data_IF_290442000580
#
_entry.id   IF_290442000580
#
_cell.length_a   1.000
_cell.length_b   1.000
_cell.length_c   1.000
_cell.angle_alpha   90.00
_cell.angle_beta   90.00
_cell.angle_gamma   90.00
#
_symmetry.space_group_name_H-M   'P 1'
#
loop_
_entity.id
_entity.type
_entity.pdbx_description
1 polymer ?
#
# COMPACT_ATOMS: atom_id res chain seq x y z
N UNK A 1 16.00 15.58 5.32
CA UNK A 1 14.95 14.46 5.66
C UNK A 1 14.56 14.35 6.72
N UNK A 2 13.51 14.33 6.76
CA UNK A 2 12.60 14.74 8.27
C UNK A 2 12.90 13.09 9.33
N UNK A 3 13.16 11.82 8.79
CA UNK A 3 13.00 10.72 9.73
C UNK A 3 14.36 10.04 9.35
N UNK A 4 15.15 9.68 10.35
CA UNK A 4 16.09 8.82 10.60
C UNK A 4 15.95 7.59 9.46
N UNK A 5 16.69 6.53 8.96
CA UNK A 5 16.55 6.14 8.54
C UNK A 5 16.85 5.14 9.33
N UNK A 6 15.41 3.23 9.61
CA UNK A 6 15.23 2.24 10.26
C UNK A 6 14.99 1.78 9.45
N UNK A 7 15.02 0.13 9.92
CA UNK A 7 14.67 -1.05 8.87
C UNK A 7 13.16 -0.93 8.39
N UNK A 8 12.05 0.09 9.39
CA UNK A 8 10.74 0.22 9.15
C UNK A 8 10.81 1.47 7.83
N UNK A 9 11.35 2.25 8.43
CA UNK A 9 11.26 3.61 7.35
C UNK A 9 12.33 3.85 6.02
N UNK A 10 13.07 2.45 5.78
CA UNK A 10 13.74 2.63 4.57
C UNK A 10 12.73 3.14 3.36
N UNK A 11 12.02 2.41 2.93
CA UNK A 11 10.82 2.99 1.51
C UNK A 11 10.53 4.90 1.91
N UNK A 12 10.43 5.52 2.59
CA UNK A 12 10.06 6.54 3.07
C UNK A 12 11.40 6.95 2.95
N UNK A 13 12.56 6.88 3.70
CA UNK A 13 13.74 7.74 3.56
C UNK A 13 14.49 7.22 2.33
N UNK A 14 14.33 6.08 1.25
CA UNK A 14 14.71 6.02 -0.04
C UNK A 14 14.11 7.25 -0.96
N UNK A 15 12.91 7.15 -0.73
CA UNK A 15 11.94 8.13 -1.92
C UNK A 15 12.49 9.21 -1.81
N UNK A 16 12.55 9.80 -0.18
CA UNK A 16 13.00 10.69 0.19
C UNK A 16 13.94 11.26 -0.49
N UNK A 17 15.18 10.64 -0.42
CA UNK A 17 16.67 10.41 -0.56
C UNK A 17 16.87 11.33 -1.58
N UNK A 18 16.59 9.78 -2.57
CA UNK A 18 16.52 10.04 -4.14
C UNK A 18 16.01 11.40 -4.95
N UNK A 19 14.73 11.75 -3.83
CA UNK A 19 13.94 12.53 -4.64
C UNK A 19 14.93 14.00 -4.81
N UNK A 20 15.62 13.78 -3.39
CA UNK A 20 16.88 15.06 -3.18
C UNK A 20 17.88 14.82 -3.95
N UNK A 21 18.54 13.82 -4.18
CA UNK A 21 19.23 13.92 -5.41
C UNK A 21 19.12 13.97 -6.76
N UNK A 22 17.60 13.41 -7.02
CA UNK A 22 17.53 14.03 -8.36
C UNK A 22 17.26 15.53 -8.75
N UNK A 23 16.88 16.20 -7.29
CA UNK A 23 16.55 17.57 -7.87
C UNK A 23 17.83 18.41 -7.39
N UNK A 24 18.68 18.08 -6.99
CA UNK A 24 20.14 18.46 -7.24
C UNK A 24 20.95 17.72 -8.60
N UNK A 25 20.20 16.70 -9.03
CA UNK A 25 21.26 16.23 -10.40
C UNK A 25 22.91 16.08 -9.78
N UNK A 26 22.22 14.79 -8.92
CA UNK A 26 23.11 14.03 -8.06
C UNK A 26 22.79 12.80 -8.34
N UNK A 27 22.21 12.06 -9.07
CA UNK A 27 21.91 10.69 -8.19
C UNK A 27 22.78 10.32 -8.93
N UNK A 28 23.73 10.50 -10.07
CA UNK A 28 24.47 9.72 -10.92
C UNK A 28 26.10 8.90 -9.91
N UNK A 29 26.27 9.87 -8.94
CA UNK A 29 26.97 9.95 -8.02
C UNK A 29 26.40 8.40 -7.29
N UNK A 30 25.52 8.35 -6.83
CA UNK A 30 25.03 6.74 -6.39
C UNK A 30 24.60 5.84 -7.11
N UNK A 31 24.08 5.87 -8.30
CA UNK A 31 23.99 4.86 -9.26
C UNK A 31 25.42 4.41 -10.10
N UNK A 32 27.02 5.16 -9.75
CA UNK A 32 27.62 5.09 -10.16
C UNK A 32 28.09 5.43 -11.96
N UNK A 33 27.13 6.07 -12.54
CA UNK A 33 27.17 6.25 -13.59
C UNK A 33 28.35 7.49 -13.76
N UNK A 34 28.70 8.27 -12.38
CA UNK A 34 29.58 9.75 -12.32
C UNK A 34 30.35 8.79 -11.86
N UNK A 35 31.87 8.69 -12.76
CA UNK A 35 33.02 7.99 -12.25
C UNK A 35 34.11 8.80 -11.91
N UNK A 36 34.73 8.62 -11.01
CA UNK A 36 35.90 9.77 -10.63
C UNK A 36 36.68 10.19 -12.25
N UNK A 37 37.10 11.40 -12.38
CA UNK A 37 37.58 11.62 -13.46
C UNK A 37 39.05 10.88 -13.26
N UNK A 38 39.41 10.00 -14.16
CA UNK A 38 40.74 9.22 -14.09
C UNK A 38 41.73 10.11 -14.96
N UNK A 39 43.05 10.48 -14.37
CA UNK A 39 44.03 11.24 -14.87
C UNK A 39 44.39 11.53 -16.55
N UNK A 40 44.03 12.88 -16.52
CA UNK A 40 44.26 13.49 -17.95
C UNK A 40 45.46 14.32 -18.00
N UNK A 41 46.16 15.00 -17.34
CA UNK A 41 47.70 15.52 -18.01
C UNK A 41 47.16 17.15 -17.41
N UNK A 42 45.82 17.38 -17.13
CA UNK A 42 45.87 18.89 -17.32
C UNK A 42 45.31 19.62 -16.25
N UNK A 43 45.31 20.70 -16.13
CA UNK A 43 44.53 21.65 -14.43
C UNK A 43 43.71 21.45 -14.74
N UNK A 44 42.78 21.44 -15.90
CA UNK A 44 41.20 21.31 -15.94
C UNK A 44 41.17 19.74 -14.97
N UNK A 45 41.55 19.03 -15.33
CA UNK A 45 41.33 17.55 -14.95
C UNK A 45 41.73 17.62 -13.53
N UNK A 46 42.15 18.17 -12.85
CA UNK A 46 42.66 18.24 -11.40
C UNK A 46 41.23 18.82 -10.54
N UNK A 47 40.74 20.11 -11.29
CA UNK A 47 39.68 20.80 -10.73
C UNK A 47 38.57 19.86 -10.54
N UNK A 48 38.23 19.06 -11.62
CA UNK A 48 36.76 18.50 -11.94
C UNK A 48 37.02 16.95 -11.28
N UNK A 49 38.11 16.62 -10.74
CA UNK A 49 38.12 15.23 -9.85
C UNK A 49 38.45 15.97 -8.63
N UNK A 50 38.70 16.83 -7.96
CA UNK A 50 38.66 17.63 -6.42
C UNK A 50 37.41 18.27 -6.71
N UNK A 51 36.80 18.44 -7.62
CA UNK A 51 35.27 18.91 -7.53
C UNK A 51 34.37 17.51 -7.12
N UNK A 52 34.62 16.52 -7.69
CA UNK A 52 33.78 15.97 -7.78
C UNK A 52 34.00 14.80 -6.40
N UNK A 53 35.09 14.55 -6.53
CA UNK A 53 35.53 14.06 -4.68
C UNK A 53 34.73 14.42 -3.59
N UNK A 54 34.59 15.76 -3.59
CA UNK A 54 33.93 16.72 -2.82
C UNK A 54 32.61 16.49 -2.72
N UNK A 55 31.81 16.12 -3.62
CA UNK A 55 30.70 16.40 -4.17
C UNK A 55 30.17 14.57 -3.33
N UNK A 56 30.68 13.65 -3.97
CA UNK A 56 30.94 12.44 -3.36
C UNK A 56 31.20 12.50 -1.98
N UNK A 57 31.68 12.98 -1.29
CA UNK A 57 31.72 12.90 0.14
C UNK A 57 31.10 13.68 0.95
N UNK A 58 30.45 15.20 0.52
CA UNK A 58 29.17 15.34 0.93
C UNK A 58 28.18 14.53 1.18
N UNK A 59 27.62 13.66 0.11
CA UNK A 59 26.64 12.69 -0.29
C UNK A 59 26.88 11.73 0.95
N UNK A 60 28.50 11.45 0.93
CA UNK A 60 28.63 10.28 1.57
C UNK A 60 28.32 10.68 3.21
N UNK A 61 28.70 11.85 3.27
CA UNK A 61 28.32 12.44 4.61
C UNK A 61 26.54 12.57 5.00
N UNK A 62 25.84 12.80 3.86
CA UNK A 62 24.20 12.87 4.36
C UNK A 62 23.57 11.38 4.54
N UNK A 63 23.81 11.04 3.93
CA UNK A 63 23.31 9.41 3.94
C UNK A 63 24.20 8.83 5.10
N UNK A 64 25.39 8.96 5.56
CA UNK A 64 25.63 8.71 7.16
C UNK A 64 24.93 9.38 8.10
N UNK A 65 24.56 10.59 7.82
CA UNK A 65 23.66 11.56 9.42
C UNK A 65 22.85 11.32 9.18
N UNK A 66 21.88 11.37 8.11
CA UNK A 66 20.40 10.45 7.91
C UNK A 66 20.36 9.15 8.67
N UNK A 67 21.31 8.42 8.82
CA UNK A 67 21.15 7.14 9.08
C UNK A 67 21.08 6.59 10.70
N UNK A 68 20.22 5.90 11.18
CA UNK A 68 19.87 5.82 12.57
C UNK A 68 21.66 4.86 13.26
N UNK A 69 22.14 5.22 14.47
CA UNK A 69 23.15 4.70 15.07
C UNK A 69 23.53 3.33 15.19
N UNK A 70 22.45 2.53 14.40
CA UNK A 70 22.23 1.10 15.07
C UNK A 70 22.91 1.23 13.30
N UNK A 71 22.64 1.72 12.77
CA UNK A 71 22.54 1.38 10.56
C UNK A 71 23.93 2.06 10.40
N UNK A 72 24.79 3.13 11.26
CA UNK A 72 25.86 3.80 10.55
C UNK A 72 27.31 2.70 11.12
N UNK A 73 27.05 2.25 11.52
CA UNK A 73 28.38 1.27 11.47
C UNK A 73 28.17 -0.14 10.44
N UNK A 74 27.19 -0.11 9.65
CA UNK A 74 27.26 -1.15 8.42
C UNK A 74 27.44 -0.56 7.45
N UNK A 75 27.61 0.90 7.32
CA UNK A 75 27.51 1.41 6.30
C UNK A 75 29.03 2.97 6.45
N UNK A 76 29.63 2.34 7.56
CA UNK A 76 30.41 3.28 8.00
C UNK A 76 32.19 3.19 7.39
N UNK A 77 32.48 1.73 6.29
CA UNK A 77 33.43 1.40 5.66
C UNK A 77 33.49 1.80 4.04
N UNK A 78 32.28 2.35 4.21
CA UNK A 78 31.76 2.75 2.66
C UNK A 78 33.05 3.88 2.35
N UNK A 79 33.73 3.65 0.62
CA UNK A 79 34.72 4.92 0.80
C UNK A 79 33.78 5.90 0.00
N UNK A 80 32.75 5.52 -0.42
CA UNK A 80 31.69 6.27 -1.97
C UNK A 80 30.48 6.57 -1.35
N UNK A 81 29.36 7.71 -1.50
CA UNK A 81 28.38 7.73 -1.58
C UNK A 81 27.65 6.24 -2.13
N UNK A 82 28.25 6.07 -3.82
CA UNK A 82 27.74 4.81 -4.52
C UNK A 82 27.58 3.56 -3.65
N UNK A 83 29.12 3.36 -2.75
CA UNK A 83 29.48 1.90 -1.60
C UNK A 83 28.66 2.41 -0.99
N UNK A 84 27.83 3.25 -0.22
CA UNK A 84 27.07 2.79 1.06
C UNK A 84 25.60 2.88 0.02
N UNK A 85 24.96 3.52 -0.75
CA UNK A 85 24.10 3.26 -1.25
C UNK A 85 23.80 1.95 -1.72
N UNK A 86 24.92 1.33 -2.63
CA UNK A 86 24.62 0.24 -2.67
C UNK A 86 24.44 -0.94 -2.08
N UNK A 87 25.75 -0.87 -0.59
CA UNK A 87 25.49 -1.87 0.55
C UNK A 87 23.84 -1.37 1.31
N UNK A 88 22.75 -0.61 1.87
CA UNK A 88 22.15 -0.12 2.26
C UNK A 88 20.84 -0.67 1.19
N UNK A 89 20.83 -0.27 0.01
CA UNK A 89 20.18 -1.31 -1.18
C UNK A 89 19.70 -2.43 -1.09
N UNK A 90 21.15 -3.10 -0.65
CA UNK A 90 21.54 -4.82 -0.70
C UNK A 90 20.56 -5.32 0.51
N UNK A 91 20.78 -4.55 1.27
CA UNK A 91 20.95 -5.17 3.07
C UNK A 91 19.24 -5.10 3.18
N UNK A 92 18.84 -4.13 2.18
CA UNK A 92 16.96 -4.40 2.50
C UNK A 92 16.29 -4.72 1.55
N UNK A 93 16.56 -4.81 0.17
CA UNK A 93 15.93 -5.54 -1.18
C UNK A 93 15.48 -6.68 -0.78
N UNK A 94 16.51 -7.40 0.19
CA UNK A 94 15.99 -8.58 0.67
C UNK A 94 14.65 -8.60 1.32
N UNK A 95 14.75 -7.85 2.47
CA UNK A 95 13.16 -7.51 3.31
C UNK A 95 12.48 -7.08 3.25
N UNK A 96 12.52 -6.17 1.93
CA UNK A 96 11.33 -5.47 1.15
C UNK A 96 11.26 -6.22 -0.10
N UNK A 97 11.43 -7.53 -0.08
CA UNK A 97 10.95 -8.68 -1.12
C UNK A 97 10.27 -9.65 -0.27
N UNK A 98 10.78 -9.89 1.02
CA UNK A 98 9.83 -10.40 1.73
C UNK A 98 8.66 -9.87 2.09
N UNK A 99 8.76 -8.51 2.76
CA UNK A 99 7.17 -7.82 2.85
C UNK A 99 7.21 -7.64 1.85
N UNK A 100 6.69 -7.46 0.52
CA UNK A 100 6.34 -6.73 -0.91
C UNK A 100 5.38 -8.52 -0.73
N UNK A 101 6.35 -9.93 -1.04
CA UNK A 101 5.89 -10.89 -0.93
C UNK A 101 4.56 -11.22 0.11
N UNK A 102 4.86 -10.95 1.59
CA UNK A 102 3.78 -10.66 2.42
C UNK A 102 2.50 -10.21 2.02
N UNK A 103 2.94 -9.08 1.84
CA UNK A 103 1.92 -8.00 1.74
C UNK A 103 0.05 -8.72 0.64
N UNK A 104 1.40 -8.80 -0.51
CA UNK A 104 0.88 -9.61 -1.66
C UNK A 104 -0.07 -10.72 -0.80
N UNK A 105 0.51 -11.97 -0.62
CA UNK A 105 -0.22 -13.05 -0.27
C UNK A 105 -1.48 -12.44 0.72
N UNK A 106 -1.00 -11.30 2.31
CA UNK A 106 -2.26 -11.00 3.08
C UNK A 106 -3.58 -10.39 1.99
N UNK A 107 -2.84 -9.85 1.15
CA UNK A 107 -3.87 -9.05 -0.01
C UNK A 107 -4.67 -9.93 -0.72
N UNK A 108 -4.01 -11.16 -1.21
CA UNK A 108 -5.06 -12.04 -2.01
C UNK A 108 -5.82 -12.90 -0.82
N UNK A 109 -5.42 -13.21 0.54
CA UNK A 109 -6.40 -13.78 1.15
C UNK A 109 -7.10 -13.01 2.17
N UNK A 110 -7.61 -11.56 1.74
CA UNK A 110 -8.53 -10.59 2.42
C UNK A 110 -9.67 -11.12 2.01
N UNK A 111 -10.21 -10.77 2.71
CA UNK A 111 -12.38 -11.46 2.42
C UNK A 111 -12.82 -10.60 3.87
N UNK A 112 -14.26 -10.12 3.32
CA UNK A 112 -15.16 -8.99 3.63
C UNK A 112 -15.20 -9.34 5.24
N UNK A 113 -15.52 -11.30 5.09
CA UNK A 113 -15.79 -12.17 6.47
C UNK A 113 -17.15 -10.82 7.06
N UNK A 114 -17.32 -10.88 8.22
CA UNK A 114 -18.34 -9.98 9.01
C UNK A 114 -17.92 -8.76 9.34
N UNK A 115 -16.82 -7.85 8.42
CA UNK A 115 -16.80 -6.91 8.66
C UNK A 115 -17.92 -5.58 7.23
N UNK A 116 -17.88 -4.39 7.42
CA UNK A 116 -18.84 -3.53 6.90
C UNK A 116 -17.84 -3.55 5.55
N UNK A 117 -18.68 -3.44 4.58
CA UNK A 117 -17.70 -2.88 3.14
C UNK A 117 -16.59 -1.63 3.28
N UNK A 118 -17.12 -0.33 3.98
CA UNK A 118 -15.95 0.65 4.11
C UNK A 118 -14.90 0.34 5.05
N UNK A 119 -15.04 -0.74 5.73
CA UNK A 119 -13.90 -0.96 6.70
C UNK A 119 -13.04 -2.24 6.47
N UNK A 120 -13.94 -3.12 5.04
CA UNK A 120 -13.16 -4.00 4.29
C UNK A 120 -12.59 -3.06 3.15
N UNK A 121 -12.81 -2.18 2.41
CA UNK A 121 -12.04 -1.13 1.48
C UNK A 121 -11.33 -0.84 1.94
N UNK A 122 -11.23 -0.05 3.30
CA UNK A 122 -10.11 0.67 3.51
C UNK A 122 -8.91 -0.26 4.19
N UNK A 123 -9.17 -1.58 4.66
CA UNK A 123 -8.00 -2.43 4.91
C UNK A 123 -7.56 -2.96 3.50
N UNK A 124 -8.23 -2.69 2.37
CA UNK A 124 -7.83 -3.26 0.93
C UNK A 124 -6.88 -2.29 0.66
N UNK A 125 -7.58 -0.75 0.57
CA UNK A 125 -6.48 0.21 -0.04
C UNK A 125 -5.62 0.49 1.18
N UNK A 126 -5.39 -0.02 2.15
CA UNK A 126 -4.41 0.57 3.22
C UNK A 126 -2.82 -0.73 2.77
N UNK A 127 -3.05 -1.79 2.20
CA UNK A 127 -2.45 -2.92 1.95
C UNK A 127 -1.82 -2.81 0.51
N UNK A 128 -2.91 -1.89 -0.59
CA UNK A 128 -2.29 -1.44 -1.97
C UNK A 128 -1.44 -0.69 -1.63
N UNK A 129 -1.80 0.49 -1.06
CA UNK A 129 -0.94 1.83 -0.84
C UNK A 129 0.59 1.46 -0.02
N UNK A 130 0.63 0.57 0.66
CA UNK A 130 1.57 -0.36 1.49
C UNK A 130 2.53 -1.00 0.21
N UNK A 131 2.25 -1.95 -0.41
CA UNK A 131 2.78 -2.58 -1.42
C UNK A 131 3.14 -1.89 -2.57
N UNK A 132 2.77 -0.22 -3.40
CA UNK A 132 2.70 0.72 -3.73
C UNK A 132 4.20 1.47 -3.33
N UNK A 133 4.36 1.39 -1.87
CA UNK A 133 5.35 2.29 -1.72
C UNK A 133 6.79 1.64 -1.54
N UNK A 134 6.44 0.11 -1.67
CA UNK A 134 8.03 -0.64 -1.87
C UNK A 134 7.91 -0.91 -3.37
N UNK A 135 7.39 -0.50 -4.49
CA UNK A 135 7.59 -0.44 -5.91
C UNK A 135 7.16 -1.55 -6.52
N UNK A 136 5.92 -2.07 -6.32
CA UNK A 136 4.83 -2.88 -6.63
C UNK A 136 3.20 -2.58 -6.35
N UNK A 137 2.93 -1.45 -7.52
CA UNK A 137 2.01 -1.14 -7.49
C UNK A 137 0.97 -2.49 -8.12
N UNK A 138 -0.48 -2.12 -7.67
CA UNK A 138 -1.17 -3.15 -7.91
C UNK A 138 -1.83 -2.42 -9.31
N UNK A 139 -2.69 -3.37 -10.51
CA UNK A 139 -3.26 -2.53 -11.49
C UNK A 139 -4.35 -2.31 -10.89
N UNK A 140 -5.10 -1.62 -11.26
CA UNK A 140 -7.03 -0.90 -11.10
C UNK A 140 -7.47 -2.32 -11.39
N UNK A 141 -7.44 -3.24 -12.70
CA UNK A 141 -8.13 -4.50 -12.73
C UNK A 141 -8.11 -5.46 -11.84
N UNK A 142 -6.49 -5.72 -11.28
CA UNK A 142 -6.47 -6.78 -10.66
C UNK A 142 -6.66 -6.46 -8.98
N UNK A 143 -6.97 -5.25 -8.68
CA UNK A 143 -7.35 -4.96 -7.51
C UNK A 143 -9.04 -4.97 -7.54
N UNK A 144 -9.26 -4.74 -8.83
CA UNK A 144 -11.17 -4.78 -8.83
C UNK A 144 -11.20 -6.23 -8.54
N UNK A 145 -10.34 -7.19 -9.47
CA UNK A 145 -10.93 -8.63 -9.10
C UNK A 145 -10.75 -9.10 -8.42
N UNK A 146 -10.02 -8.75 -7.05
CA UNK A 146 -9.38 -9.42 -5.59
C UNK A 146 -10.31 -8.48 -4.37
N UNK A 147 -10.81 -7.67 -4.71
CA UNK A 147 -12.01 -6.89 -4.39
C UNK A 147 -13.48 -7.86 -4.20
N UNK A 148 -13.60 -8.10 -5.68
CA UNK A 148 -14.98 -9.06 -5.92
C UNK A 148 -14.87 -10.16 -5.41
N UNK A 149 -13.71 -10.42 -5.79
CA UNK A 149 -13.33 -12.26 -4.92
C UNK A 149 -13.53 -12.53 -3.19
N UNK A 150 -13.10 -11.24 -2.88
CA UNK A 150 -13.01 -11.09 -0.66
C UNK A 150 -14.82 -10.96 -1.06
N UNK A 151 -15.58 -10.60 -1.59
CA UNK A 151 -17.09 -9.77 -1.28
C UNK A 151 -17.74 -11.94 -0.87
N UNK A 152 -18.48 -11.25 0.16
CA UNK A 152 -19.60 -12.23 0.42
C UNK A 152 -20.60 -12.34 -0.60
N UNK A 153 -21.62 -13.84 -0.68
CA UNK A 153 -22.73 -14.27 -1.16
C UNK A 153 -23.88 -13.14 -1.45
N UNK A 154 -24.21 -12.35 -0.62
CA UNK A 154 -24.81 -11.13 -0.81
C UNK A 154 -24.37 -10.12 -2.20
N UNK A 155 -23.42 -10.04 -2.23
CA UNK A 155 -23.10 -9.22 -3.54
C UNK A 155 -22.76 -9.84 -4.77
N UNK A 156 -23.20 -11.56 -5.01
CA UNK A 156 -22.92 -11.44 -6.13
C UNK A 156 -23.94 -11.33 -7.24
N UNK A 157 -24.95 -10.84 -6.95
CA UNK A 157 -25.83 -10.30 -8.11
C UNK A 157 -25.18 -8.74 -9.05
N UNK A 158 -24.14 -8.05 -8.03
CA UNK A 158 -23.66 -7.31 -8.42
C UNK A 158 -22.12 -7.24 -9.46
N UNK A 159 -21.58 -8.45 -8.59
CA UNK A 159 -20.20 -8.85 -8.90
C UNK A 159 -20.32 -9.12 -10.94
N UNK A 160 -21.08 -9.89 -11.07
CA UNK A 160 -21.22 -10.35 -12.41
C UNK A 160 -21.24 -9.08 -13.69
N UNK A 161 -22.13 -7.94 -13.43
CA UNK A 161 -22.30 -7.01 -13.93
C UNK A 161 -21.02 -5.55 -14.12
N UNK A 162 -20.33 -5.91 -13.29
CA UNK A 162 -18.89 -5.65 -13.21
C UNK A 162 -18.01 -5.95 -13.48
N UNK A 163 -17.72 -7.15 -13.63
CA UNK A 163 -16.88 -8.15 -13.98
C UNK A 163 -16.52 -7.88 -15.86
N UNK A 164 -17.99 -7.69 -16.51
CA UNK A 164 -18.71 -7.62 -17.58
C UNK A 164 -18.28 -6.37 -18.19
N UNK A 165 -17.64 -5.26 -17.68
CA UNK A 165 -17.51 -3.88 -18.00
C UNK A 165 -16.01 -4.43 -18.68
N UNK A 166 -16.04 -3.69 -20.06
CA UNK A 166 -14.77 -3.36 -20.85
C UNK A 166 -14.03 -2.86 -20.32
N UNK A 167 -14.10 -1.33 -19.49
CA UNK A 167 -13.64 -0.48 -19.53
C UNK A 167 -13.41 -0.19 -17.56
N UNK A 168 -11.81 -0.49 -17.74
CA UNK A 168 -11.38 -0.59 -16.10
C UNK A 168 -12.27 0.22 -15.14
N UNK A 169 -12.41 -0.17 -13.94
CA UNK A 169 -13.16 0.42 -13.05
C UNK A 169 -12.09 0.76 -11.89
N UNK A 170 -12.46 3.03 -11.57
CA UNK A 170 -11.73 3.38 -10.62
C UNK A 170 -11.82 2.94 -9.05
N UNK A 171 -11.12 2.97 -7.99
CA UNK A 171 -10.97 2.45 -6.34
C UNK A 171 -12.11 2.84 -6.53
N UNK A 172 -12.38 4.51 -6.44
CA UNK A 172 -13.46 5.43 -5.97
C UNK A 172 -15.22 4.91 -6.45
N UNK A 173 -14.78 4.71 -8.18
CA UNK A 173 -16.19 4.02 -8.23
C UNK A 173 -16.66 2.78 -7.85
N UNK A 174 -15.21 1.88 -7.90
CA UNK A 174 -16.08 0.52 -6.91
C UNK A 174 -16.54 1.11 -5.81
N UNK A 175 -15.81 1.48 -4.91
CA UNK A 175 -16.22 2.02 -3.60
C UNK A 175 -17.75 2.67 -3.28
N UNK A 176 -18.08 3.30 -3.80
CA UNK A 176 -19.49 3.97 -3.66
C UNK A 176 -20.38 2.99 -4.31
N UNK A 177 -20.27 2.03 -5.17
CA UNK A 177 -21.16 0.79 -5.95
C UNK A 177 -21.19 -0.17 -4.53
N UNK A 178 -20.23 -0.60 -4.08
CA UNK A 178 -20.28 -1.57 -2.96
C UNK A 178 -20.89 -0.92 -1.77
N UNK A 179 -20.49 0.46 -1.22
CA UNK A 179 -21.16 0.85 -0.31
C UNK A 179 -22.91 1.49 -0.12
N UNK A 180 -23.23 1.58 -1.48
CA UNK A 180 -24.20 1.67 -2.30
C UNK A 180 -24.99 0.44 -2.31
N UNK A 181 -25.06 -0.82 -2.17
CA UNK A 181 -25.19 -2.00 -2.69
C UNK A 181 -25.55 -2.82 -1.09
N UNK A 182 -24.78 -2.19 -0.01
CA UNK A 182 -24.50 -2.63 1.06
C UNK A 182 -25.93 -1.78 2.11
N UNK A 183 -25.69 -0.49 2.05
CA UNK A 183 -26.90 0.04 2.32
C UNK A 183 -28.49 -0.36 1.41
N UNK A 184 -28.45 -0.71 0.38
CA UNK A 184 -29.72 -1.56 -0.30
C UNK A 184 -30.03 -2.68 0.52
N UNK A 185 -29.00 -3.86 0.99
CA UNK A 185 -29.31 -4.61 1.98
C UNK A 185 -29.79 -4.59 3.48
N UNK A 186 -28.99 -3.96 3.57
CA UNK A 186 -29.98 -3.04 5.13
C UNK A 186 -31.03 -3.14 4.98
N UNK A 187 -31.49 -2.17 4.13
CA UNK A 187 -33.00 -1.94 3.93
C UNK A 187 -34.15 -2.81 3.17
N UNK A 188 -33.63 -3.80 3.00
CA UNK A 188 -33.95 -5.26 2.43
C UNK A 188 -34.57 -6.20 3.75
N UNK A 189 -33.42 -5.65 4.27
CA UNK A 189 -33.31 -6.39 5.89
C UNK A 189 -34.48 -6.08 6.62
N UNK A 190 -34.24 -4.59 6.84
CA UNK A 190 -35.32 -4.18 7.49
C UNK A 190 -36.80 -4.13 7.44
N UNK A 191 -36.91 -4.49 5.97
CA UNK A 191 -38.46 -4.31 5.48
C UNK A 191 -39.05 -5.59 5.94
N UNK A 192 -38.24 -6.67 5.83
CA UNK A 192 -38.27 -8.35 5.91
C UNK A 192 -38.50 -8.64 7.44
N UNK A 193 -37.68 -8.27 7.98
CA UNK A 193 -37.64 -7.77 9.89
C UNK A 193 -39.78 -7.30 10.16
N UNK A 194 -39.74 -6.83 9.97
CA UNK A 194 -41.33 -5.29 10.00
C UNK A 194 -41.95 -6.35 9.44
N UNK A 195 -42.06 -7.44 8.02
CA UNK A 195 -43.05 -8.43 7.56
C UNK A 195 -43.21 -9.37 8.72
N UNK A 196 -42.36 -9.97 9.01
CA UNK A 196 -42.77 -11.31 10.13
C UNK A 196 -42.82 -10.96 11.65
N UNK A 197 -42.47 -9.44 12.23
CA UNK A 197 -43.10 -9.28 12.86
C UNK A 197 -44.47 -8.63 13.39
N UNK A 198 -45.56 -8.42 12.25
CA UNK A 198 -46.50 -8.13 11.96
C UNK A 198 -47.17 -9.33 12.25
N UNK A 199 -46.96 -10.44 11.10
CA UNK A 199 -47.30 -11.65 11.00
C UNK A 199 -47.62 -12.41 12.45
N UNK A 200 -46.37 -12.81 13.05
CA UNK A 200 -46.31 -12.79 14.38
C UNK A 200 -47.18 -12.64 15.67
N UNK A 201 -47.57 -11.02 15.80
CA UNK A 201 -48.62 -10.21 16.45
C UNK A 201 -49.88 -10.85 15.60
N UNK A 202 -50.37 -10.55 14.54
CA UNK A 202 -51.66 -11.33 14.11
C UNK A 202 -51.97 -12.90 14.30
N UNK A 203 -50.93 -13.63 14.29
CA UNK A 203 -50.84 -15.08 14.85
C UNK A 203 -51.18 -14.99 16.32
N UNK A 204 -50.44 -14.41 17.00
CA UNK A 204 -50.88 -14.44 18.59
C UNK A 204 -51.79 -13.61 19.39
N UNK A 205 -52.31 -13.10 17.97
CA UNK A 205 -54.09 -11.88 18.83
C UNK A 205 -55.27 -13.36 17.58
N UNK A 206 -54.83 -14.43 16.70
CA UNK A 206 -55.64 -15.56 16.76
C UNK A 206 -55.96 -16.55 17.93
N UNK A 207 -54.83 -16.45 18.35
CA UNK A 207 -54.44 -17.83 19.86
C UNK A 207 -54.97 -17.42 21.01
N UNK A 208 -55.66 -16.28 21.10
CA UNK A 208 -56.22 -15.56 22.44
C UNK A 208 -58.23 -15.39 22.78
N UNK A 209 -58.98 -15.69 21.46
CA UNK A 209 -60.19 -15.76 21.34
C UNK A 209 -61.06 -17.24 21.20
N UNK A 210 -60.33 -18.01 21.36
CA UNK A 210 -61.39 -19.52 21.71
C UNK A 210 -61.27 -20.27 23.52
N UNK A 211 -61.86 -18.93 24.31
CA UNK A 211 -62.19 -19.82 25.73
C UNK A 211 -62.85 -18.81 25.85
N UNK A 212 -64.52 -18.58 25.31
CA UNK A 212 -65.60 -18.48 26.54
C UNK A 212 -67.21 -19.16 25.32
N UNK A 213 -68.08 -19.56 26.59
CA UNK A 213 -69.42 -20.68 25.91
C UNK A 213 -68.47 -21.84 25.71
N UNK A 214 -69.63 -22.60 27.17
CA UNK A 214 -70.28 -23.36 27.18
C UNK A 214 -70.77 -23.65 28.45
N UNK A 215 -72.31 -23.91 28.61
CA UNK A 215 -73.28 -23.87 29.63
C UNK A 215 -73.36 -24.88 30.25
#
# INVERSE_FOLDING_TARGET
INEKLTPSTFPQWHAQFEALLISYDLLDYVTGDSQCPTHVGSSTSALQKTHWFHQDKLILSDILASTATTITPLISIAKTSHEAWKKLNAMYASKLRTRAVQLKEDFTLIKRGNRTIPNYLHTVKALVDEIALIDHPIFDDDLTLYILNGLGPDFYEIVAPIRAREKSMGFEELHGLLVGHESYLRHLEATTQQLVATTNYSNCRSSSNTSTKSL
#
